data_IF_699682202019
#
_entry.id   IF_699682202019
#
_cell.length_a   1.000
_cell.length_b   1.000
_cell.length_c   1.000
_cell.angle_alpha   90.00
_cell.angle_beta   90.00
_cell.angle_gamma   90.00
#
_symmetry.space_group_name_H-M   'P 1'
#
loop_
_entity.id
_entity.type
_entity.pdbx_description
1 polymer ?
#
# COMPACT_ATOMS: atom_id res chain seq x y z
N UNK A 1 62.65 11.16 25.17
CA UNK A 1 61.88 10.06 25.01
C UNK A 1 60.47 10.17 25.19
N UNK A 2 59.84 10.77 26.29
CA UNK A 2 58.66 11.18 27.08
C UNK A 2 57.81 11.78 25.98
N UNK A 3 58.36 12.77 25.60
CA UNK A 3 57.46 14.36 24.76
C UNK A 3 57.44 13.21 23.05
N UNK A 4 57.55 12.60 22.40
CA UNK A 4 57.68 11.77 21.57
C UNK A 4 56.34 10.45 21.47
N UNK A 5 56.53 10.05 23.01
CA UNK A 5 55.69 9.08 23.04
C UNK A 5 54.57 9.56 23.42
N UNK A 6 54.09 10.54 23.67
CA UNK A 6 53.13 11.40 24.01
C UNK A 6 52.25 12.20 22.99
N UNK A 7 53.02 12.71 21.51
CA UNK A 7 52.96 13.20 20.56
C UNK A 7 52.11 11.83 19.44
N UNK A 8 52.48 10.62 19.53
CA UNK A 8 52.87 9.53 19.13
C UNK A 8 50.99 9.27 19.54
N UNK A 9 50.93 9.35 20.87
CA UNK A 9 49.95 8.47 21.20
C UNK A 9 48.32 9.97 21.07
N UNK A 10 48.80 11.15 20.81
CA UNK A 10 47.82 12.22 20.26
C UNK A 10 47.53 11.50 18.96
N UNK A 11 48.16 11.55 18.32
CA UNK A 11 48.53 11.21 16.84
C UNK A 11 47.14 9.79 16.86
N UNK A 12 47.33 8.74 17.13
CA UNK A 12 46.80 7.54 17.09
C UNK A 12 45.33 7.88 17.51
N UNK A 13 45.08 8.81 18.87
CA UNK A 13 43.74 9.18 19.31
C UNK A 13 42.94 9.70 18.47
N UNK A 14 43.55 11.30 17.49
CA UNK A 14 43.12 11.56 16.42
C UNK A 14 42.99 11.30 15.35
N UNK A 15 43.35 9.95 14.54
CA UNK A 15 43.53 8.82 14.03
C UNK A 15 42.12 7.87 13.98
N UNK A 16 41.57 7.76 15.57
CA UNK A 16 41.15 6.70 15.61
C UNK A 16 38.85 7.44 15.44
N UNK A 17 39.14 9.11 15.60
CA UNK A 17 37.98 9.96 15.18
C UNK A 17 37.64 9.91 14.36
N UNK A 18 39.10 9.93 12.88
CA UNK A 18 38.17 10.03 11.60
C UNK A 18 38.53 8.87 10.69
N UNK A 19 37.99 8.04 11.43
CA UNK A 19 37.38 6.50 10.55
C UNK A 19 35.72 7.35 10.57
N UNK A 20 35.22 6.93 9.60
CA UNK A 20 33.86 7.12 9.43
C UNK A 20 33.19 5.94 10.10
N UNK A 21 32.82 6.06 11.14
CA UNK A 21 31.57 5.29 11.52
C UNK A 21 30.81 4.84 10.44
N UNK A 22 30.65 4.58 9.92
CA UNK A 22 29.94 3.56 9.16
C UNK A 22 28.28 3.78 10.14
N UNK A 23 27.95 4.67 10.04
CA UNK A 23 26.76 4.68 10.61
C UNK A 23 25.36 3.74 9.95
N UNK A 24 25.55 2.55 10.94
CA UNK A 24 24.79 1.23 10.06
C UNK A 24 23.48 2.14 9.75
N UNK A 25 22.99 1.98 8.54
CA UNK A 25 22.12 2.42 7.54
C UNK A 25 20.63 2.03 8.59
N UNK A 26 20.42 2.98 8.97
CA UNK A 26 18.76 2.92 9.92
C UNK A 26 17.85 1.84 9.21
N UNK A 27 17.96 1.88 7.82
CA UNK A 27 16.85 1.23 7.63
C UNK A 27 17.20 -0.16 7.48
N UNK A 28 18.52 -0.88 7.83
CA UNK A 28 18.82 -1.71 7.71
C UNK A 28 18.40 -2.54 9.30
N UNK A 29 19.04 -1.64 10.19
CA UNK A 29 18.26 -1.87 11.59
C UNK A 29 17.19 -1.85 12.04
N UNK A 30 15.74 -1.15 11.06
CA UNK A 30 14.62 -1.40 11.25
C UNK A 30 13.69 -2.33 10.66
N UNK A 31 14.87 -3.00 9.50
CA UNK A 31 14.47 -4.44 8.52
C UNK A 31 14.48 -5.26 9.89
N UNK A 32 15.54 -5.45 10.21
CA UNK A 32 16.52 -6.56 11.02
C UNK A 32 15.53 -7.26 12.34
N UNK A 33 14.48 -6.12 13.08
CA UNK A 33 13.50 -6.57 13.85
C UNK A 33 12.32 -6.83 13.96
N UNK A 34 12.14 -6.84 12.27
CA UNK A 34 10.84 -7.30 11.68
C UNK A 34 10.58 -9.02 11.33
N UNK A 35 11.62 -9.20 10.64
CA UNK A 35 11.70 -10.83 10.03
C UNK A 35 11.28 -12.13 11.33
N UNK A 36 11.50 -11.81 12.19
CA UNK A 36 10.68 -12.69 12.95
C UNK A 36 9.19 -12.46 13.13
N UNK A 37 8.25 -11.65 12.75
CA UNK A 37 7.30 -11.87 12.76
C UNK A 37 6.33 -11.50 11.72
N UNK A 38 7.17 -12.12 10.20
CA UNK A 38 6.23 -11.56 8.84
C UNK A 38 4.64 -12.64 9.01
N UNK A 39 3.59 -12.01 8.89
CA UNK A 39 2.43 -12.67 8.64
C UNK A 39 2.48 -12.97 7.57
N UNK A 40 1.55 -14.22 7.29
CA UNK A 40 0.82 -14.81 5.52
C UNK A 40 -0.46 -13.95 5.41
N UNK A 41 -0.11 -13.52 4.39
CA UNK A 41 -1.61 -13.10 4.47
C UNK A 41 -1.89 -13.82 2.97
N UNK A 42 -3.44 -13.77 2.56
CA UNK A 42 -3.96 -14.54 1.48
C UNK A 42 -4.93 -12.51 0.91
N UNK A 43 -3.76 -12.19 -0.30
CA UNK A 43 -4.74 -11.14 -0.80
C UNK A 43 -5.62 -11.34 -2.09
N UNK A 44 -6.78 -11.26 -1.98
CA UNK A 44 -7.82 -11.85 -2.69
C UNK A 44 -7.58 -10.30 -3.82
N UNK A 45 -7.93 -10.76 -5.37
CA UNK A 45 -7.89 -9.86 -6.09
C UNK A 45 -9.26 -9.11 -6.28
N UNK A 46 -9.27 -7.48 -6.12
CA UNK A 46 -10.50 -6.60 -6.22
C UNK A 46 -11.38 -6.86 -6.99
N UNK A 47 -12.63 -7.50 -5.92
CA UNK A 47 -14.27 -7.43 -6.70
C UNK A 47 -14.86 -5.95 -7.19
N UNK A 48 -15.13 -6.17 -8.56
CA UNK A 48 -16.05 -5.31 -8.96
C UNK A 48 -17.71 -5.51 -9.85
N UNK A 49 -17.69 -4.70 -9.82
CA UNK A 49 -19.25 -4.88 -11.42
C UNK A 49 -18.83 -4.28 -12.34
N UNK A 50 -18.24 -2.72 -11.87
CA UNK A 50 -17.98 -1.89 -12.56
C UNK A 50 -16.76 -1.12 -11.97
N UNK A 51 -15.75 -0.33 -13.00
CA UNK A 51 -14.36 0.42 -12.36
C UNK A 51 -12.94 -0.80 -12.27
N UNK A 52 -12.85 -1.28 -13.60
CA UNK A 52 -11.60 -2.27 -13.48
C UNK A 52 -10.31 -1.39 -13.41
N UNK A 53 -10.03 -0.28 -13.90
CA UNK A 53 -9.33 0.81 -13.67
C UNK A 53 -9.09 1.27 -12.45
N UNK A 54 -10.44 1.18 -11.96
CA UNK A 54 -10.54 1.38 -10.15
C UNK A 54 -9.81 -0.21 -9.48
N UNK A 55 -10.30 -1.16 -9.82
CA UNK A 55 -10.20 -2.27 -9.34
C UNK A 55 -8.58 -3.25 -9.42
N UNK A 56 -7.91 -2.31 -10.14
CA UNK A 56 -6.46 -2.19 -10.99
C UNK A 56 -5.60 -1.98 -10.22
N UNK A 57 -6.09 -0.50 -9.64
CA UNK A 57 -5.65 0.44 -8.95
C UNK A 57 -5.68 0.18 -7.23
N UNK A 58 -6.35 -0.17 -7.18
CA UNK A 58 -6.41 -0.63 -5.55
C UNK A 58 -5.23 -2.20 -5.23
N UNK A 59 -5.94 -2.92 -6.27
CA UNK A 59 -4.69 -4.07 -6.24
C UNK A 59 -3.47 -3.82 -5.91
N UNK A 60 -3.09 -2.68 -6.79
CA UNK A 60 -1.72 -2.17 -6.69
C UNK A 60 -1.50 -1.63 -5.57
N UNK A 61 -2.32 -1.42 -4.70
CA UNK A 61 -1.93 -0.36 -3.36
C UNK A 61 -1.73 -1.25 -2.38
N UNK A 62 -3.08 -2.74 -2.53
CA UNK A 62 -2.83 -3.29 -0.94
C UNK A 62 -1.39 -4.46 -1.47
N UNK A 63 -0.96 -4.35 -2.63
CA UNK A 63 0.22 -5.09 -2.59
C UNK A 63 1.39 -4.23 -2.14
N UNK A 64 1.32 -3.03 -2.42
CA UNK A 64 2.33 -1.98 -1.32
C UNK A 64 2.27 -2.00 -0.17
N UNK A 65 1.13 -2.37 0.42
CA UNK A 65 0.87 -2.23 1.98
C UNK A 65 1.23 -3.77 2.34
N UNK A 66 0.72 -4.79 1.64
CA UNK A 66 0.66 -6.21 2.30
C UNK A 66 2.06 -6.60 1.09
N UNK A 67 3.08 -6.99 1.91
CA UNK A 67 4.91 -6.81 1.39
C UNK A 67 5.46 -7.35 2.17
N UNK A 68 6.79 -8.20 2.35
CA UNK A 68 7.65 -8.30 2.73
C UNK A 68 8.40 -6.57 3.36
N UNK A 69 8.80 -6.58 4.60
CA UNK A 69 9.16 -7.69 5.32
C UNK A 69 8.29 -7.97 6.67
N UNK A 70 7.04 -6.76 6.74
CA UNK A 70 6.25 -7.02 7.47
C UNK A 70 5.33 -8.45 6.87
N UNK A 71 4.98 -9.16 5.65
CA UNK A 71 3.93 -9.68 5.20
C UNK A 71 4.46 -10.71 4.07
N UNK A 72 3.75 -11.83 3.61
CA UNK A 72 4.54 -12.30 3.06
C UNK A 72 2.78 -12.90 2.19
N UNK A 73 2.87 -12.47 0.93
CA UNK A 73 1.62 -13.01 0.28
C UNK A 73 1.54 -14.39 -0.17
N UNK A 74 0.43 -15.25 -0.44
CA UNK A 74 0.27 -16.24 -0.70
C UNK A 74 -0.45 -16.33 -1.81
N UNK A 75 -0.77 -16.89 -2.92
CA UNK A 75 -1.36 -17.12 -4.19
C UNK A 75 -2.68 -17.02 -3.86
N UNK A 76 -3.64 -16.34 -4.27
CA UNK A 76 -4.96 -15.97 -4.54
C UNK A 76 -6.17 -17.29 -5.18
N UNK A 77 -4.89 -17.75 -6.44
CA UNK A 77 -5.29 -18.35 -7.03
C UNK A 77 -6.09 -19.55 -6.73
N UNK A 78 -5.83 -19.83 -6.07
CA UNK A 78 -6.87 -21.75 -5.67
C UNK A 78 -8.09 -21.07 -4.71
N UNK A 79 -7.94 -19.70 -4.51
CA UNK A 79 -9.18 -19.06 -3.21
C UNK A 79 -10.23 -18.37 -4.23
N UNK A 80 -11.62 -18.52 -4.46
CA UNK A 80 -12.25 -17.52 -4.23
C UNK A 80 -13.36 -17.05 -3.57
N UNK A 81 -13.91 -15.90 -3.31
CA UNK A 81 -14.85 -15.55 -1.92
C UNK A 81 -15.98 -14.86 -2.94
N UNK A 82 -17.47 -15.13 -2.86
CA UNK A 82 -18.47 -13.98 -3.25
C UNK A 82 -18.21 -12.60 -2.43
N UNK A 83 -18.62 -12.08 -3.45
CA UNK A 83 -18.47 -10.63 -3.69
C UNK A 83 -19.07 -10.11 -2.40
N UNK A 84 -20.28 -10.51 -1.96
CA UNK A 84 -20.64 -10.23 -0.43
C UNK A 84 -20.79 -11.00 0.39
N UNK A 85 -20.14 -11.83 0.65
CA UNK A 85 -19.92 -12.59 1.87
C UNK A 85 -18.63 -12.54 2.46
N UNK A 86 -18.98 -11.58 3.82
CA UNK A 86 -17.74 -11.58 4.33
C UNK A 86 -17.35 -12.73 5.35
N UNK A 87 -18.21 -13.71 5.59
CA UNK A 87 -18.14 -14.66 6.87
C UNK A 87 -17.25 -15.92 5.57
N UNK A 88 -16.97 -16.13 4.22
CA UNK A 88 -15.99 -16.47 3.89
C UNK A 88 -14.38 -16.26 4.12
N UNK A 89 -14.17 -15.03 4.47
CA UNK A 89 -12.80 -14.81 5.03
C UNK A 89 -12.32 -15.65 6.10
N UNK A 90 -13.35 -15.65 7.08
CA UNK A 90 -12.70 -16.89 8.51
C UNK A 90 -12.14 -18.22 7.61
N UNK A 91 -12.94 -19.03 6.79
CA UNK A 91 -13.11 -20.09 5.85
C UNK A 91 -11.71 -20.39 5.16
N UNK A 92 -11.56 -18.97 4.66
CA UNK A 92 -10.48 -19.17 3.68
C UNK A 92 -9.07 -18.65 5.04
N UNK A 93 -8.89 -17.53 5.54
CA UNK A 93 -7.65 -17.78 6.83
C UNK A 93 -7.61 -18.72 7.14
N UNK A 94 -8.61 -19.82 7.13
CA UNK A 94 -8.16 -21.68 8.00
C UNK A 94 -7.59 -22.73 6.55
N UNK A 95 -8.19 -22.79 5.80
CA UNK A 95 -8.13 -23.26 4.40
C UNK A 95 -6.63 -22.68 3.61
N UNK A 96 -6.19 -21.72 4.06
CA UNK A 96 -5.53 -21.19 3.18
C UNK A 96 -4.26 -21.12 4.33
N UNK A 97 -4.25 -21.15 5.77
CA UNK A 97 -3.20 -21.54 7.05
C UNK A 97 -3.21 -19.92 6.80
N UNK A 98 -3.66 -18.80 6.64
CA UNK A 98 -3.25 -16.97 6.33
C UNK A 98 -3.23 -16.14 7.60
N UNK A 99 -2.38 -16.11 8.42
CA UNK A 99 -2.61 -14.89 9.17
C UNK A 99 -3.84 -14.32 9.31
N UNK A 100 -4.06 -13.50 7.90
CA UNK A 100 -4.68 -12.48 7.60
C UNK A 100 -5.51 -12.79 5.93
N UNK A 101 -6.75 -12.42 5.69
CA UNK A 101 -7.07 -12.10 4.86
C UNK A 101 -7.63 -11.09 4.46
N UNK A 102 -7.61 -10.52 2.97
CA UNK A 102 -7.86 -9.21 2.30
C UNK A 102 -8.78 -9.42 1.55
N UNK A 103 -10.17 -8.76 1.02
CA UNK A 103 -11.11 -8.45 0.16
C UNK A 103 -11.27 -7.20 -0.33
N UNK A 104 -10.46 -6.75 -1.24
CA UNK A 104 -11.10 -5.14 -1.80
C UNK A 104 -12.00 -5.71 -2.94
N UNK A 105 -13.19 -4.69 -2.99
CA UNK A 105 -14.53 -4.48 -3.38
C UNK A 105 -14.64 -3.28 -3.61
N UNK A 106 -15.16 -2.65 -5.27
CA UNK A 106 -15.43 -1.49 -5.48
C UNK A 106 -16.66 -2.20 -5.89
N UNK A 107 -17.17 -1.64 -4.90
CA UNK A 107 -18.86 -1.63 -4.56
C UNK A 107 -19.73 -0.64 -5.39
N UNK A 108 -19.17 0.37 -5.79
CA UNK A 108 -19.95 1.44 -6.89
C UNK A 108 -18.87 2.39 -7.59
N UNK A 109 -18.31 2.09 -8.54
CA UNK A 109 -18.42 3.20 -9.62
C UNK A 109 -18.60 3.42 -10.91
N UNK A 110 -19.80 5.03 -10.89
CA UNK A 110 -20.33 5.11 -11.29
C UNK A 110 -19.86 6.73 -11.91
N UNK A 111 -19.97 6.73 -13.20
CA UNK A 111 -19.36 8.51 -13.81
C UNK A 111 -20.74 8.68 -14.95
N UNK A 112 -21.32 10.03 -14.65
CA UNK A 112 -22.53 10.03 -15.39
C UNK A 112 -22.57 11.62 -15.91
N UNK A 113 -22.84 11.94 -17.11
CA UNK A 113 -22.37 13.63 -17.81
C UNK A 113 -23.59 13.73 -18.11
N UNK A 114 -23.81 15.11 -17.49
CA UNK A 114 -25.09 15.74 -17.57
C UNK A 114 -24.52 16.88 -18.24
N UNK A 115 -25.48 16.90 -19.82
CA UNK A 115 -25.60 17.92 -20.74
C UNK A 115 -26.48 19.40 -19.66
N UNK A 116 -25.54 20.69 -19.84
CA UNK A 116 -26.26 21.80 -18.77
C UNK A 116 -25.95 22.74 -19.66
N UNK A 117 -26.99 22.76 -20.55
CA UNK A 117 -27.39 23.97 -21.55
C UNK A 117 -27.91 25.72 -20.74
N UNK A 118 -27.54 26.04 -20.86
CA UNK A 118 -27.99 27.17 -20.00
C UNK A 118 -27.52 28.81 -21.17
N UNK A 119 -28.61 28.98 -21.92
CA UNK A 119 -28.15 30.04 -22.59
C UNK A 119 -27.20 30.51 -23.66
N UNK A 120 -26.61 29.69 -24.34
CA UNK A 120 -25.63 29.93 -25.66
C UNK A 120 -24.15 29.03 -24.58
N UNK A 121 -23.82 28.86 -23.38
CA UNK A 121 -23.27 27.97 -22.89
C UNK A 121 -23.54 26.48 -22.82
N UNK A 122 -23.11 25.68 -23.27
CA UNK A 122 -23.00 24.40 -23.03
C UNK A 122 -21.70 23.69 -22.28
N UNK A 123 -22.23 23.97 -20.82
CA UNK A 123 -21.26 22.89 -20.08
C UNK A 123 -21.41 21.27 -19.78
N UNK A 124 -20.63 20.79 -20.02
CA UNK A 124 -20.26 19.01 -19.55
C UNK A 124 -20.46 18.99 -18.19
N UNK A 125 -20.93 18.35 -17.04
CA UNK A 125 -20.56 18.19 -15.86
C UNK A 125 -20.61 16.74 -15.71
N UNK A 126 -19.89 16.30 -15.18
CA UNK A 126 -19.21 14.55 -14.31
C UNK A 126 -19.76 14.60 -13.00
N UNK A 127 -21.13 14.02 -13.01
CA UNK A 127 -20.85 13.51 -11.81
C UNK A 127 -20.26 12.19 -11.42
N UNK A 128 -19.55 12.21 -10.57
CA UNK A 128 -18.99 10.84 -9.98
C UNK A 128 -19.50 10.61 -8.66
N UNK A 129 -19.58 8.79 -8.85
CA UNK A 129 -19.59 8.27 -7.47
C UNK A 129 -19.24 6.92 -7.50
N UNK A 130 -18.45 6.73 -6.39
CA UNK A 130 -17.23 5.50 -5.86
C UNK A 130 -17.73 5.76 -4.21
N UNK A 131 -17.74 4.10 -4.45
CA UNK A 131 -17.82 3.11 -2.92
C UNK A 131 -16.61 2.24 -3.10
N UNK A 132 -15.47 2.25 -2.16
CA UNK A 132 -14.72 1.21 -2.16
C UNK A 132 -14.62 0.54 -0.60
N UNK A 133 -14.68 -0.53 -0.34
CA UNK A 133 -14.74 -1.20 0.34
C UNK A 133 -13.75 -1.99 0.67
N UNK A 134 -12.88 -2.48 2.18
CA UNK A 134 -12.09 -3.53 2.23
C UNK A 134 -12.14 -4.10 3.50
N UNK A 135 -12.33 -5.22 2.95
CA UNK A 135 -12.66 -5.90 3.88
C UNK A 135 -11.51 -7.25 4.38
N UNK A 136 -10.85 -7.06 5.81
CA UNK A 136 -10.65 -7.73 5.82
C UNK A 136 -10.56 -9.09 7.10
N UNK A 137 -9.51 -9.98 7.46
CA UNK A 137 -10.36 -11.09 8.68
C UNK A 137 -8.81 -11.53 9.00
N UNK A 138 -8.41 -11.04 10.74
CA UNK A 138 -6.66 -11.40 10.85
C UNK A 138 -7.09 -12.87 11.89
N UNK A 139 -7.00 -13.92 12.24
CA UNK A 139 -6.59 -14.76 12.58
C UNK A 139 -6.75 -14.44 14.10
N UNK A 140 -8.05 -14.86 14.94
CA UNK A 140 -8.27 -14.78 16.01
C UNK A 140 -8.97 -13.72 16.40
N UNK A 141 -9.71 -12.82 15.72
CA UNK A 141 -10.42 -11.83 15.80
C UNK A 141 -12.07 -12.18 15.67
N UNK A 142 -12.91 -11.82 16.46
CA UNK A 142 -14.56 -12.00 16.51
C UNK A 142 -15.04 -11.59 15.20
N UNK A 143 -14.74 -10.69 14.47
CA UNK A 143 -15.33 -9.80 13.29
C UNK A 143 -14.48 -9.99 12.30
N UNK A 144 -14.71 -10.00 10.70
CA UNK A 144 -14.89 -9.12 10.03
C UNK A 144 -14.71 -7.60 9.70
N UNK A 145 -13.69 -7.28 9.29
CA UNK A 145 -12.95 -5.47 9.65
C UNK A 145 -13.69 -5.28 8.02
N UNK A 146 -14.09 -3.87 8.35
CA UNK A 146 -14.87 -3.35 6.65
C UNK A 146 -14.56 -1.93 7.12
N UNK A 147 -13.66 -1.49 6.41
CA UNK A 147 -12.96 -0.30 6.29
C UNK A 147 -13.29 0.20 4.81
N UNK A 148 -14.04 1.39 4.79
CA UNK A 148 -15.33 2.42 3.83
C UNK A 148 -14.72 3.83 3.46
N UNK A 149 -14.75 3.71 2.16
CA UNK A 149 -14.26 4.96 1.56
C UNK A 149 -15.39 5.59 0.52
N UNK A 150 -15.97 6.50 0.44
CA UNK A 150 -16.99 7.02 -0.16
C UNK A 150 -16.56 8.23 -0.81
N UNK A 151 -17.15 8.25 -2.38
CA UNK A 151 -16.72 9.72 -3.17
C UNK A 151 -17.79 10.01 -4.16
N UNK A 152 -18.33 11.42 -3.62
CA UNK A 152 -19.49 12.10 -4.55
C UNK A 152 -18.98 13.50 -4.63
N UNK A 153 -19.11 13.51 -6.06
CA UNK A 153 -18.53 14.83 -6.81
C UNK A 153 -19.16 15.62 -8.25
N UNK A 154 -19.66 16.70 -8.31
CA UNK A 154 -19.49 16.69 -9.83
C UNK A 154 -18.51 17.99 -9.86
N UNK A 155 -17.70 17.73 -11.25
CA UNK A 155 -16.81 18.56 -11.98
C UNK A 155 -16.97 18.85 -13.61
N UNK A 156 -16.77 19.89 -14.09
CA UNK A 156 -16.67 20.33 -15.36
C UNK A 156 -15.75 18.68 -15.93
N UNK A 157 -16.58 18.16 -17.46
CA UNK A 157 -15.89 17.40 -18.00
C UNK A 157 -14.52 18.09 -18.69
N UNK A 158 -13.10 17.21 -18.54
CA UNK A 158 -12.23 17.69 -18.54
C UNK A 158 -10.91 17.89 -17.80
N UNK A 159 -12.13 18.29 -16.10
CA UNK A 159 -11.25 18.25 -15.24
C UNK A 159 -11.20 16.95 -14.28
N UNK A 160 -12.02 15.73 -14.57
CA UNK A 160 -12.14 14.74 -13.62
C UNK A 160 -10.96 13.94 -14.33
N UNK A 161 -10.41 13.68 -13.16
CA UNK A 161 -8.99 12.39 -13.41
C UNK A 161 -9.19 11.74 -11.77
N UNK A 162 -9.74 10.29 -12.77
CA UNK A 162 -10.18 9.34 -12.26
C UNK A 162 -8.95 8.77 -10.74
N UNK A 163 -7.86 8.94 -10.93
CA UNK A 163 -6.58 8.23 -10.68
C UNK A 163 -6.37 9.43 -9.19
N UNK A 164 -6.87 10.66 -8.94
CA UNK A 164 -7.26 11.59 -7.66
C UNK A 164 -7.91 10.92 -7.23
N UNK A 165 -9.37 10.71 -7.62
CA UNK A 165 -10.61 10.48 -6.97
C UNK A 165 -9.70 8.79 -5.93
N UNK A 166 -9.11 7.88 -6.78
CA UNK A 166 -8.63 6.97 -6.59
C UNK A 166 -7.69 6.76 -5.28
N UNK A 167 -6.82 7.88 -5.16
CA UNK A 167 -5.79 8.43 -4.01
C UNK A 167 -6.76 9.13 -3.40
N UNK A 168 -7.59 10.05 -3.03
CA UNK A 168 -8.84 9.90 -2.25
C UNK A 168 -9.12 9.10 -1.30
N UNK A 169 -10.05 8.49 -2.02
CA UNK A 169 -10.73 6.94 -1.71
C UNK A 169 -9.54 6.52 -0.76
N UNK A 170 -8.84 5.81 -1.34
CA UNK A 170 -7.20 5.29 -0.52
C UNK A 170 -6.61 5.68 0.67
N UNK A 171 -6.57 7.16 0.38
CA UNK A 171 -6.35 7.70 1.78
C UNK A 171 -6.58 7.97 2.44
N UNK A 172 -8.31 8.17 2.83
CA UNK A 172 -9.17 7.70 3.23
C UNK A 172 -9.10 6.40 4.37
N UNK A 173 -9.48 5.26 3.54
CA UNK A 173 -9.11 4.34 4.02
C UNK A 173 -7.83 3.88 5.14
N UNK A 174 -6.86 4.32 4.55
CA UNK A 174 -5.58 4.38 5.21
C UNK A 174 -5.11 4.89 6.41
N UNK A 175 -6.29 6.08 6.14
CA UNK A 175 -6.54 6.09 8.40
C UNK A 175 -6.48 5.72 9.08
N UNK A 176 -7.48 4.90 8.76
CA UNK A 176 -7.97 3.82 10.25
C UNK A 176 -7.50 2.53 9.86
N UNK A 177 -6.97 2.46 8.58
CA UNK A 177 -6.29 1.13 8.25
C UNK A 177 -5.34 0.07 9.43
N UNK A 178 -5.61 -0.59 9.95
CA UNK A 178 -4.48 -0.97 11.06
C UNK A 178 -3.41 -2.15 10.99
N UNK A 179 -3.29 -2.13 9.26
CA UNK A 179 -2.39 -2.47 8.78
C UNK A 179 -1.05 -2.29 8.53
N UNK A 180 0.38 -2.96 8.85
CA UNK A 180 1.55 -2.00 8.93
C UNK A 180 1.91 -1.72 7.77
N UNK A 181 2.30 0.03 7.05
CA UNK A 181 2.86 -0.57 5.93
C UNK A 181 4.43 -0.24 6.00
N UNK A 182 5.32 -0.48 5.06
CA UNK A 182 6.90 -0.40 4.70
C UNK A 182 6.92 1.02 4.53
N UNK A 183 7.92 1.92 5.34
CA UNK A 183 7.80 3.68 5.13
C UNK A 183 8.80 3.63 3.48
N UNK A 184 8.03 4.60 2.89
CA UNK A 184 8.73 4.71 1.39
C UNK A 184 9.96 4.91 1.35
N UNK A 185 10.62 4.86 2.24
CA UNK A 185 12.37 5.05 2.52
C UNK A 185 12.62 3.96 2.07
N UNK A 186 12.42 2.95 2.61
CA UNK A 186 12.83 1.45 2.79
C UNK A 186 12.03 0.61 1.48
N UNK A 187 11.16 0.73 0.90
CA UNK A 187 9.98 0.23 0.14
C UNK A 187 10.88 0.36 -1.44
N UNK A 188 11.59 1.25 -0.95
CA UNK A 188 12.45 1.63 -3.20
C UNK A 188 13.50 0.38 -2.85
N UNK A 189 14.00 0.10 -1.66
CA UNK A 189 15.36 -0.88 -1.43
C UNK A 189 14.68 -2.14 -1.54
N UNK A 190 13.80 -2.65 -1.04
CA UNK A 190 13.07 -3.78 -1.24
C UNK A 190 12.50 -5.03 -2.71
N UNK A 191 12.93 -5.80 -2.84
CA UNK A 191 12.59 -7.01 -3.67
C UNK A 191 11.34 -6.95 -3.97
N UNK A 192 10.91 -6.47 -4.95
CA UNK A 192 9.40 -7.10 -5.72
C UNK A 192 8.41 -5.85 -4.97
N UNK A 193 9.07 -4.38 -5.21
CA UNK A 193 8.55 -3.17 -5.15
C UNK A 193 7.74 -2.82 -6.76
N UNK A 194 6.66 -2.46 -7.14
CA UNK A 194 5.78 -2.49 -8.03
C UNK A 194 6.36 -1.07 -8.81
N UNK A 195 7.47 -0.07 -7.84
CA UNK A 195 7.48 0.95 -8.22
C UNK A 195 8.86 0.92 -9.02
N UNK A 196 9.65 0.21 -8.26
CA UNK A 196 11.27 0.02 -8.47
C UNK A 196 11.53 -0.02 -9.96
N UNK A 197 11.90 0.97 -10.46
CA UNK A 197 12.40 1.48 -11.93
C UNK A 197 13.78 0.15 -11.50
N UNK A 198 13.87 -0.62 -12.82
CA UNK A 198 15.04 -1.55 -12.63
C UNK A 198 16.36 -0.49 -13.21
N UNK A 199 17.14 -0.58 -11.91
CA UNK A 199 18.77 -0.06 -12.19
C UNK A 199 19.37 0.53 -13.09
N UNK A 200 18.78 -0.96 -13.91
CA UNK A 200 19.34 -1.16 -15.14
C UNK A 200 18.91 -0.02 -16.73
N UNK A 201 17.57 0.61 -16.14
CA UNK A 201 17.20 1.65 -16.87
C UNK A 201 17.60 3.00 -16.50
N UNK A 202 18.13 3.67 -15.33
CA UNK A 202 18.34 4.85 -14.92
C UNK A 202 20.32 5.09 -15.68
N UNK A 203 20.83 4.15 -16.41
CA UNK A 203 22.04 4.90 -17.04
C UNK A 203 22.00 4.76 -18.28
N UNK A 204 20.93 5.05 -19.53
CA UNK A 204 21.04 5.47 -20.29
C UNK A 204 20.61 6.83 -20.90
#
# INVERSE_FOLDING_TARGET
MKRISLLLMTLVFCLSFLLPAKAADPAVNRSLGYFENTRTVLLLPARYRSGEEAAAYVNREMERIFRYPYYRTLDPGAYEADLYSTSQLKELAEKANADIVVMPVITEWRQVVYHRSLFCDADDIVETRAVFDIYSYKKGEPSVRDDRATYWNSEEEGTVRNRYIFDDLMQDILKTFPYRRVPTDIARNLTGDPDRTPLAEMGK
#
